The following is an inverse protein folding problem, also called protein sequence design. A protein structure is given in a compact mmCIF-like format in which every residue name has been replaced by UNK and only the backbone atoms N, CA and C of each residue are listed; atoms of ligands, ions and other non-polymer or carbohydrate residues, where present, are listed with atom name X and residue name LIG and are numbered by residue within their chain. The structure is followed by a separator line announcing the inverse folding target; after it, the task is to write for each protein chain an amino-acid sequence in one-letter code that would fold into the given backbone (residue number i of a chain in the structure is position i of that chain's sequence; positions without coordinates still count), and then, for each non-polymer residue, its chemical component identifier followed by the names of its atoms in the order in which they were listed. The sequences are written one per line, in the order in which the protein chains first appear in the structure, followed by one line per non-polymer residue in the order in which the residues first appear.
data_IF_448986307012
#
_entry.id   IF_448986307012
#
_cell.length_a   1.000
_cell.length_b   1.000
_cell.length_c   1.000
_cell.angle_alpha   90.00
_cell.angle_beta   90.00
_cell.angle_gamma   90.00
#
_symmetry.space_group_name_H-M   'P 1'
#
loop_
_entity.id
_entity.type
_entity.pdbx_description
1 polymer ?
#
# COMPACT_ATOMS: atom_id res chain seq x y z
N UNK A 1 16.87 2.83 39.65
CA UNK A 1 15.91 1.56 39.05
C UNK A 1 14.63 2.26 38.58
N UNK A 2 14.41 1.77 36.82
CA UNK A 2 13.48 2.10 36.52
C UNK A 2 13.36 0.89 35.56
N UNK A 3 12.82 -0.12 35.54
CA UNK A 3 12.53 -1.42 34.68
C UNK A 3 11.59 -1.84 35.02
N UNK A 4 11.51 -1.42 33.39
CA UNK A 4 10.22 -2.00 32.47
C UNK A 4 9.28 -2.98 32.73
N UNK A 5 7.93 -3.05 32.24
CA UNK A 5 6.60 -2.89 32.14
C UNK A 5 6.22 -1.88 31.37
N UNK A 6 5.83 -2.44 30.23
CA UNK A 6 4.60 -3.72 29.76
C UNK A 6 4.46 -4.01 28.27
N UNK A 7 5.32 -4.92 27.97
CA UNK A 7 5.39 -5.76 26.72
C UNK A 7 4.31 -6.76 26.46
N UNK A 8 3.19 -6.99 26.66
CA UNK A 8 2.05 -7.99 26.08
C UNK A 8 0.63 -7.52 26.02
N UNK A 9 0.26 -7.83 25.09
CA UNK A 9 -0.45 -8.91 24.39
C UNK A 9 -0.77 -8.43 23.30
N UNK A 10 -0.14 -9.05 21.93
CA UNK A 10 -1.07 -9.23 20.29
C UNK A 10 -0.35 -10.26 19.99
N UNK A 11 -1.09 -11.23 20.44
CA UNK A 11 -1.19 -12.80 19.30
C UNK A 11 -0.93 -12.37 18.29
N UNK A 12 0.64 -12.37 17.39
CA UNK A 12 1.05 -12.92 16.28
C UNK A 12 0.96 -13.96 16.02
N UNK A 13 0.22 -14.54 14.45
CA UNK A 13 0.39 -16.05 14.85
C UNK A 13 1.74 -16.64 13.87
N UNK A 14 2.21 -17.23 14.33
CA UNK A 14 3.40 -17.99 13.92
C UNK A 14 3.80 -18.45 12.69
N UNK A 15 3.47 -17.51 11.44
CA UNK A 15 3.62 -17.87 10.18
C UNK A 15 4.75 -16.60 9.29
N UNK A 16 5.83 -16.63 10.51
CA UNK A 16 7.51 -16.32 10.10
C UNK A 16 7.85 -17.42 10.71
N UNK A 17 8.02 -18.80 10.30
CA UNK A 17 9.05 -19.63 10.34
C UNK A 17 10.83 -18.62 9.47
N UNK A 18 11.50 -18.40 10.41
CA UNK A 18 12.65 -18.39 9.45
C UNK A 18 13.71 -19.54 9.88
N UNK A 19 13.81 -20.16 8.61
CA UNK A 19 14.60 -21.00 9.04
C UNK A 19 15.41 -20.44 9.24
N UNK A 20 16.59 -21.74 10.17
CA UNK A 20 18.03 -21.47 11.02
C UNK A 20 18.97 -21.23 9.36
N UNK A 21 20.24 -20.46 9.58
CA UNK A 21 21.23 -20.72 8.33
C UNK A 21 21.70 -22.23 7.45
N UNK A 22 21.43 -23.50 8.96
CA UNK A 22 21.98 -24.85 8.44
C UNK A 22 20.94 -25.11 7.59
N UNK A 23 19.41 -24.64 7.24
CA UNK A 23 18.11 -25.35 6.80
C UNK A 23 17.65 -24.63 5.67
N UNK A 24 17.86 -24.04 4.78
CA UNK A 24 17.98 -23.51 3.42
C UNK A 24 18.64 -24.75 2.66
N UNK A 25 17.51 -25.28 2.14
CA UNK A 25 17.81 -26.57 0.59
C UNK A 25 18.20 -25.77 -0.42
N UNK A 26 19.37 -26.57 -0.52
CA UNK A 26 19.73 -26.05 -1.72
C UNK A 26 18.72 -26.08 -3.14
N UNK A 27 18.18 -25.84 -3.37
CA UNK A 27 16.92 -25.12 -3.58
C UNK A 27 16.57 -24.32 -4.56
N UNK A 28 17.08 -23.09 -4.11
CA UNK A 28 16.68 -22.11 -4.14
C UNK A 28 17.92 -21.41 -5.11
N UNK A 29 18.63 -22.28 -5.66
CA UNK A 29 19.23 -21.20 -7.48
C UNK A 29 18.07 -21.19 -8.90
N UNK A 30 17.14 -20.83 -8.45
CA UNK A 30 16.62 -19.61 -9.55
C UNK A 30 16.30 -18.23 -9.21
N UNK A 31 17.19 -17.40 -9.31
CA UNK A 31 17.56 -16.08 -9.33
C UNK A 31 16.47 -15.31 -10.42
N UNK A 32 15.13 -15.26 -9.63
CA UNK A 32 14.51 -14.46 -10.03
C UNK A 32 14.92 -13.35 -9.53
N UNK A 33 15.73 -12.56 -9.96
CA UNK A 33 16.72 -11.33 -9.40
C UNK A 33 15.62 -10.18 -9.31
N UNK A 34 15.08 -9.75 -8.17
CA UNK A 34 13.78 -8.62 -8.28
C UNK A 34 15.16 -7.56 -8.18
N UNK A 35 14.65 -6.56 -9.22
CA UNK A 35 15.62 -5.29 -9.45
C UNK A 35 15.49 -4.58 -8.03
N UNK A 36 16.64 -5.14 -6.87
CA UNK A 36 17.25 -4.09 -5.84
C UNK A 36 17.67 -3.10 -6.25
N UNK A 37 16.94 -2.17 -6.88
CA UNK A 37 17.88 -0.87 -7.62
C UNK A 37 18.22 -0.33 -6.30
N UNK A 38 19.71 -0.55 -6.14
CA UNK A 38 20.59 -0.09 -4.42
C UNK A 38 20.61 1.08 -4.20
N UNK A 39 20.00 2.43 -5.42
CA UNK A 39 20.22 3.47 -5.46
C UNK A 39 18.58 4.12 -4.52
N UNK A 40 18.87 4.14 -3.43
CA UNK A 40 17.40 4.36 -2.64
C UNK A 40 16.82 5.97 -3.00
N UNK A 41 17.46 6.83 -3.29
CA UNK A 41 16.90 8.15 -3.90
C UNK A 41 16.20 7.88 -5.56
N UNK A 42 16.97 6.80 -6.27
CA UNK A 42 16.10 6.33 -7.75
C UNK A 42 15.32 5.76 -7.27
N UNK A 43 14.56 5.10 -6.42
CA UNK A 43 13.20 4.41 -5.77
C UNK A 43 12.59 5.88 -5.59
N UNK A 44 13.02 6.58 -4.91
CA UNK A 44 11.91 8.00 -4.32
C UNK A 44 11.51 8.67 -5.72
N UNK A 45 12.98 8.76 -6.68
CA UNK A 45 11.99 9.08 -7.67
C UNK A 45 11.21 8.58 -8.69
N UNK A 46 10.71 7.58 -8.65
CA UNK A 46 10.26 6.90 -9.50
C UNK A 46 8.61 7.00 -9.00
N UNK A 47 7.75 7.33 -9.99
CA UNK A 47 5.95 7.31 -9.47
C UNK A 47 5.58 6.06 -9.53
N UNK A 48 5.72 5.28 -10.15
CA UNK A 48 5.12 3.59 -10.59
C UNK A 48 5.97 2.67 -10.07
N UNK A 49 5.53 1.32 -10.41
CA UNK A 49 6.27 0.27 -10.53
C UNK A 49 5.18 -0.94 -11.26
N UNK A 50 6.48 -1.27 -11.89
CA UNK A 50 5.28 -2.66 -13.27
C UNK A 50 5.28 -3.51 -12.85
N UNK A 51 4.03 -4.01 -12.57
CA UNK A 51 3.87 -5.57 -11.45
C UNK A 51 3.97 -6.31 -12.55
N UNK A 52 4.03 -7.90 -12.45
CA UNK A 52 4.29 -9.08 -13.11
C UNK A 52 3.39 -9.10 -13.98
N UNK A 53 1.97 -8.39 -14.49
CA UNK A 53 1.53 -8.59 -15.48
C UNK A 53 1.52 -7.27 -16.34
N UNK A 54 2.47 -6.35 -16.37
CA UNK A 54 2.52 -5.62 -16.76
C UNK A 54 1.94 -4.29 -16.62
N UNK A 55 1.06 -4.17 -15.61
CA UNK A 55 0.20 -2.86 -15.14
C UNK A 55 1.64 -2.08 -14.68
N UNK A 56 1.10 -0.98 -14.90
CA UNK A 56 1.71 0.17 -14.01
C UNK A 56 0.63 0.81 -12.66
N UNK A 57 1.46 0.47 -11.49
CA UNK A 57 0.82 0.65 -10.22
C UNK A 57 1.52 2.01 -9.63
N UNK A 58 1.08 2.91 -9.25
CA UNK A 58 1.51 3.93 -8.47
C UNK A 58 2.14 3.39 -7.08
N UNK A 59 2.89 3.66 -7.23
CA UNK A 59 4.27 3.66 -5.53
C UNK A 59 2.89 4.22 -4.56
N UNK A 60 2.60 4.94 -4.34
CA UNK A 60 2.00 6.16 -3.41
C UNK A 60 0.31 5.71 -3.22
N UNK A 61 -0.37 5.76 -2.48
CA UNK A 61 -2.04 5.11 -2.66
C UNK A 61 -2.64 5.50 -1.54
N UNK A 62 -3.86 5.86 -1.19
CA UNK A 62 -4.37 6.34 -0.27
C UNK A 62 -5.31 5.12 0.18
N UNK A 63 -5.32 4.93 1.52
CA UNK A 63 -5.86 3.38 1.94
C UNK A 63 -7.08 4.23 2.61
N UNK A 64 -7.93 3.23 2.87
CA UNK A 64 -8.91 3.21 3.43
C UNK A 64 -9.12 2.22 4.65
N UNK A 65 -10.03 2.74 5.73
CA UNK A 65 -9.90 1.58 6.77
C UNK A 65 -11.27 1.69 7.39
N UNK A 66 -11.19 0.54 8.27
CA UNK A 66 -12.89 0.08 8.89
C UNK A 66 -12.60 1.62 10.33
N UNK A 67 -13.84 1.73 10.67
CA UNK A 67 -14.16 3.11 11.86
C UNK A 67 -13.35 4.05 11.70
N UNK A 68 -13.69 5.27 10.69
CA UNK A 68 -13.15 6.52 10.67
C UNK A 68 -12.32 6.62 9.20
N UNK A 69 -11.90 5.74 8.38
CA UNK A 69 -10.96 5.80 7.55
C UNK A 69 -10.98 6.95 5.89
N UNK A 70 -12.56 6.71 6.38
CA UNK A 70 -13.15 7.44 4.64
C UNK A 70 -13.57 8.94 5.55
N UNK A 71 -13.15 9.89 4.79
CA UNK A 71 -13.47 11.73 4.73
C UNK A 71 -13.79 11.85 3.06
N UNK A 72 -15.05 12.36 2.99
CA UNK A 72 -15.13 12.17 1.34
C UNK A 72 -14.62 13.44 0.94
N UNK A 73 -14.20 14.92 1.81
CA UNK A 73 -13.42 16.06 1.26
C UNK A 73 -12.12 15.91 0.98
N UNK A 74 -11.54 14.47 1.94
CA UNK A 74 -9.98 14.68 1.61
C UNK A 74 -9.54 13.26 0.68
N UNK A 75 -10.51 12.58 0.13
CA UNK A 75 -10.47 11.69 -0.65
C UNK A 75 -11.12 12.48 -2.17
N UNK A 76 -11.45 13.23 -2.30
CA UNK A 76 -11.73 14.27 -3.51
C UNK A 76 -10.70 15.49 -3.45
N UNK A 77 -10.10 15.75 -2.26
CA UNK A 77 -8.61 16.80 -2.34
C UNK A 77 -7.51 15.87 -2.91
N UNK A 78 -7.38 14.71 -2.13
CA UNK A 78 -6.37 13.66 -2.96
C UNK A 78 -6.19 13.46 -4.02
N UNK A 79 -7.70 13.29 -5.08
CA UNK A 79 -7.49 12.82 -6.52
C UNK A 79 -7.30 14.05 -7.02
N UNK A 80 -7.99 15.26 -7.25
CA UNK A 80 -8.02 16.69 -7.45
C UNK A 80 -7.11 17.43 -7.67
N UNK A 81 -6.20 17.37 -6.30
CA UNK A 81 -5.03 18.53 -6.05
C UNK A 81 -3.75 17.70 -5.28
N UNK A 82 -3.69 16.54 -4.49
CA UNK A 82 -2.32 16.14 -4.40
C UNK A 82 -1.88 15.28 -4.99
N UNK A 83 -2.22 14.93 -6.45
CA UNK A 83 -2.02 14.40 -7.68
C UNK A 83 -2.02 12.70 -7.08
N UNK A 84 -3.38 11.97 -6.38
CA UNK A 84 -2.89 10.62 -5.87
C UNK A 84 -4.04 10.16 -6.94
N UNK A 85 -3.69 8.64 -7.51
CA UNK A 85 -4.06 8.36 -8.84
C UNK A 85 -4.69 6.65 -7.79
N UNK A 86 -4.24 6.28 -7.05
CA UNK A 86 -4.39 4.89 -6.22
C UNK A 86 -5.26 4.84 -5.26
N UNK A 87 -6.37 4.06 -4.64
CA UNK A 87 -7.49 4.28 -3.49
C UNK A 87 -7.44 2.85 -3.48
N UNK A 88 -6.68 2.48 -2.11
CA UNK A 88 -6.52 1.21 -1.62
C UNK A 88 -8.10 1.08 -1.00
N UNK A 89 -8.61 -0.08 -0.94
CA UNK A 89 -9.96 -0.35 -0.23
C UNK A 89 -10.66 -1.97 -0.03
N UNK A 90 -11.24 -1.92 0.47
CA UNK A 90 -12.23 -3.19 0.90
C UNK A 90 -13.49 -3.42 1.16
N UNK A 91 -13.99 -4.61 0.64
CA UNK A 91 -15.57 -4.96 1.25
C UNK A 91 -15.55 -5.18 2.66
N UNK A 92 -15.32 -4.97 3.70
CA UNK A 92 -14.88 -4.98 4.92
C UNK A 92 -15.23 -3.84 5.09
N UNK A 93 -15.06 -2.57 4.54
CA UNK A 93 -14.66 -1.07 5.04
C UNK A 93 -16.00 -0.49 5.12
N UNK A 94 -16.72 -0.98 4.27
CA UNK A 94 -18.22 -0.78 3.78
C UNK A 94 -18.06 0.97 3.12
N UNK A 95 -17.12 1.32 2.57
CA UNK A 95 -16.98 2.66 1.90
C UNK A 95 -17.47 2.51 0.62
N UNK A 96 -17.25 1.54 -0.01
CA UNK A 96 -17.07 1.64 -1.73
C UNK A 96 -17.28 2.18 -2.18
N UNK A 97 -19.44 2.40 -2.04
CA UNK A 97 -19.94 3.51 -2.30
C UNK A 97 -19.95 4.78 -2.10
N UNK A 98 -19.61 4.87 -1.23
CA UNK A 98 -18.89 6.59 -1.03
C UNK A 98 -17.83 6.50 -2.20
N UNK A 99 -17.44 5.80 -2.26
CA UNK A 99 -15.64 5.69 -2.73
C UNK A 99 -16.22 6.39 -3.90
N UNK A 100 -17.12 5.64 -4.94
CA UNK A 100 -17.90 5.49 -5.68
C UNK A 100 -18.10 6.98 -6.31
N UNK A 101 -19.07 7.70 -5.46
CA UNK A 101 -19.68 9.03 -5.63
C UNK A 101 -18.54 9.84 -6.05
N UNK A 102 -17.04 9.71 -4.91
CA UNK A 102 -16.23 10.83 -5.01
C UNK A 102 -15.47 10.51 -6.21
N UNK A 103 -15.24 9.69 -6.68
CA UNK A 103 -14.41 9.41 -8.19
C UNK A 103 -15.30 9.64 -8.86
N UNK A 104 -16.52 9.32 -9.11
CA UNK A 104 -17.55 10.02 -10.08
C UNK A 104 -17.28 11.13 -10.32
N UNK A 105 -17.74 12.28 -9.32
CA UNK A 105 -17.71 13.86 -8.97
C UNK A 105 -16.03 14.54 -9.58
N UNK A 106 -15.15 13.42 -9.33
CA UNK A 106 -13.91 13.61 -9.90
C UNK A 106 -13.74 13.88 -11.29
N UNK A 107 -13.99 12.56 -11.72
CA UNK A 107 -14.31 12.74 -13.32
C UNK A 107 -15.11 13.37 -14.07
N UNK A 108 -16.26 13.85 -13.93
CA UNK A 108 -17.04 14.77 -14.31
C UNK A 108 -16.81 16.31 -14.20
N UNK A 109 -15.82 16.01 -13.38
CA UNK A 109 -16.02 17.83 -12.97
C UNK A 109 -14.13 17.90 -14.10
N UNK A 110 -13.79 17.07 -15.12
CA UNK A 110 -12.52 17.41 -15.55
C UNK A 110 -12.97 18.71 -16.98
N UNK A 111 -13.88 19.33 -16.97
CA UNK A 111 -14.34 19.59 -18.05
C UNK A 111 -14.74 21.62 -18.02
N UNK A 112 -14.00 22.32 -16.88
CA UNK A 112 -13.87 23.57 -16.87
C UNK A 112 -12.60 24.11 -16.26
N UNK A 113 -11.10 23.98 -17.32
CA UNK A 113 -9.88 24.65 -17.73
C UNK A 113 -9.89 24.38 -19.24
#
# INVERSE_FOLDING_TARGET
MIKNSILSTYNIPDYYYTPGPSEIPSILESEEQYPFESDPLKFISKRYITLRNGVQMPLLGLGTTHSGGYNHESVVFALKKSGYRMIDTARRYGVEEKLGIAIEVCIKLKTFV
#
